data_IF_156042088193
#
_entry.id   IF_156042088193
#
_cell.length_a   1.000
_cell.length_b   1.000
_cell.length_c   1.000
_cell.angle_alpha   90.00
_cell.angle_beta   90.00
_cell.angle_gamma   90.00
#
_symmetry.space_group_name_H-M   'P 1'
#
loop_
_entity.id
_entity.type
_entity.pdbx_description
1 polymer ?
#
# COMPACT_ATOMS: atom_id res chain seq x y z
N UNK A 1 -16.13 8.20 -11.65
CA UNK A 1 -15.84 8.07 -10.54
C UNK A 1 -16.57 7.12 -10.06
N UNK A 2 -17.21 6.42 -9.46
CA UNK A 2 -18.18 5.84 -8.53
C UNK A 2 -17.87 6.67 -6.76
N UNK A 3 -18.70 7.09 -6.07
CA UNK A 3 -18.84 7.05 -4.38
C UNK A 3 -18.04 5.79 -4.08
N UNK A 4 -17.98 4.32 -4.21
CA UNK A 4 -17.63 3.76 -3.14
C UNK A 4 -15.71 3.33 -3.89
N UNK A 5 -15.54 3.79 -5.48
CA UNK A 5 -14.52 4.11 -5.78
C UNK A 5 -13.42 5.14 -4.88
N UNK A 6 -14.20 6.54 -4.61
CA UNK A 6 -13.68 7.62 -4.07
C UNK A 6 -13.54 6.65 -2.57
N UNK A 7 -14.06 6.13 -2.03
CA UNK A 7 -13.66 5.78 -0.62
C UNK A 7 -12.61 5.04 -0.14
N UNK A 8 -12.84 3.73 -1.51
CA UNK A 8 -11.52 2.66 -1.34
C UNK A 8 -10.29 3.85 -1.65
N UNK A 9 -9.87 4.71 -2.95
CA UNK A 9 -9.27 5.12 -3.12
C UNK A 9 -8.46 6.29 -1.84
N UNK A 10 -9.91 6.82 -0.89
CA UNK A 10 -9.14 6.98 0.50
C UNK A 10 -8.56 6.49 1.29
N UNK A 11 -9.06 5.17 1.24
CA UNK A 11 -8.86 4.23 1.95
C UNK A 11 -7.11 3.71 2.11
N UNK A 12 -6.69 3.58 0.80
CA UNK A 12 -5.21 3.60 0.61
C UNK A 12 -4.65 4.62 0.64
N UNK A 13 -5.18 5.75 -0.09
CA UNK A 13 -4.03 7.39 0.10
C UNK A 13 -4.23 7.56 1.44
N UNK A 14 -4.65 7.83 2.13
CA UNK A 14 -5.07 8.42 3.65
C UNK A 14 -4.19 7.93 4.73
N UNK A 15 -3.99 6.25 4.36
CA UNK A 15 -3.62 5.14 5.38
C UNK A 15 -4.67 5.20 6.55
N UNK A 16 -6.02 5.15 6.32
CA UNK A 16 -6.68 5.62 7.20
C UNK A 16 -6.64 4.14 8.03
N UNK A 17 -6.01 2.90 7.83
CA UNK A 17 -6.15 1.64 8.76
C UNK A 17 -5.03 2.30 9.60
N UNK A 18 -5.42 1.83 10.65
CA UNK A 18 -5.07 2.03 12.40
C UNK A 18 -4.69 0.70 12.85
N UNK A 19 -3.66 0.17 12.45
CA UNK A 19 -2.84 -1.53 12.91
C UNK A 19 -2.55 -1.46 14.69
N UNK A 20 -2.64 -2.13 15.27
CA UNK A 20 -2.27 -2.24 16.59
C UNK A 20 -0.80 -2.77 17.08
N UNK A 21 -0.32 -2.34 18.23
CA UNK A 21 0.72 -3.32 18.16
C UNK A 21 0.59 -5.39 17.94
N UNK A 22 -0.28 -5.74 18.59
CA UNK A 22 -0.63 -7.01 18.30
C UNK A 22 -0.44 -7.30 17.01
N UNK A 23 -1.44 -7.09 15.80
CA UNK A 23 -1.65 -7.28 15.16
C UNK A 23 -0.33 -6.68 14.20
N UNK A 24 0.31 -5.61 13.97
CA UNK A 24 1.80 -5.52 13.50
C UNK A 24 2.76 -6.63 13.88
N UNK A 25 2.88 -7.38 15.10
CA UNK A 25 3.81 -7.99 15.39
C UNK A 25 3.24 -9.35 14.98
N UNK A 26 2.26 -10.00 14.65
CA UNK A 26 1.60 -10.98 14.05
C UNK A 26 1.83 -11.44 12.84
N UNK A 27 1.37 -9.84 12.01
CA UNK A 27 1.73 -9.56 10.76
C UNK A 27 3.00 -9.70 10.04
N UNK A 28 4.16 -8.81 11.16
CA UNK A 28 5.37 -9.20 10.18
C UNK A 28 6.15 -10.22 11.28
N UNK A 29 6.10 -10.70 12.11
CA UNK A 29 6.60 -11.58 12.60
C UNK A 29 7.86 -11.52 13.44
N UNK A 30 7.35 -10.39 14.28
CA UNK A 30 8.38 -9.52 14.96
C UNK A 30 8.23 -9.44 16.49
N UNK A 31 8.61 -9.75 17.30
CA UNK A 31 8.06 -9.28 18.78
C UNK A 31 7.93 -7.85 19.10
N UNK A 32 6.65 -7.98 20.24
CA UNK A 32 6.15 -6.47 20.59
C UNK A 32 7.61 -5.64 20.97
N UNK A 33 8.60 -6.65 21.65
CA UNK A 33 9.87 -5.67 22.20
C UNK A 33 10.86 -5.02 21.42
N UNK A 34 10.91 -5.77 20.38
CA UNK A 34 11.86 -5.30 18.95
C UNK A 34 10.58 -4.01 18.38
N UNK A 35 9.59 -4.25 17.93
CA UNK A 35 8.77 -3.37 17.93
C UNK A 35 8.89 -1.65 18.81
N UNK A 36 8.99 -2.13 19.95
CA UNK A 36 9.01 -0.63 20.81
C UNK A 36 10.45 -0.57 20.62
N UNK A 37 11.60 -1.37 20.58
CA UNK A 37 12.69 -0.64 20.61
C UNK A 37 12.65 -0.14 19.51
N UNK A 38 12.64 -0.46 18.51
CA UNK A 38 12.62 0.25 16.79
C UNK A 38 12.34 1.33 16.81
N UNK A 39 11.02 1.64 17.39
CA UNK A 39 10.03 2.95 17.56
C UNK A 39 10.93 4.29 18.52
N UNK A 40 11.21 3.94 19.93
CA UNK A 40 12.60 3.62 20.97
C UNK A 40 13.54 4.09 20.36
N UNK A 41 14.04 4.02 18.86
CA UNK A 41 15.55 4.23 18.20
C UNK A 41 15.06 5.18 17.11
N UNK A 42 13.37 5.51 16.91
CA UNK A 42 13.06 6.53 15.52
C UNK A 42 13.24 5.70 14.32
N UNK A 43 13.04 4.48 14.12
CA UNK A 43 13.34 3.28 12.76
C UNK A 43 11.85 3.43 12.12
N UNK A 44 11.27 3.26 13.33
CA UNK A 44 9.64 3.61 12.67
C UNK A 44 8.51 4.50 13.94
N UNK A 45 7.46 4.92 13.03
CA UNK A 45 6.66 5.56 13.92
C UNK A 45 5.31 5.74 13.97
N UNK A 46 4.53 5.03 15.54
CA UNK A 46 3.21 4.92 15.46
C UNK A 46 2.59 6.74 15.44
N UNK A 47 1.37 6.71 15.69
CA UNK A 47 0.73 7.83 15.59
C UNK A 47 -0.06 7.04 16.93
N UNK A 48 -0.22 8.31 18.01
CA UNK A 48 -1.11 8.18 19.15
C UNK A 48 -2.13 8.86 18.94
N UNK A 49 -3.72 8.40 19.30
CA UNK A 49 -4.64 9.29 19.93
C UNK A 49 -4.37 10.43 21.09
N UNK A 50 -4.86 11.76 21.22
CA UNK A 50 -4.42 12.42 21.89
C UNK A 50 -5.93 11.85 23.56
N UNK A 51 -7.04 10.72 22.56
CA UNK A 51 -7.50 10.15 23.99
C UNK A 51 -7.31 8.62 24.35
N UNK A 52 -6.82 8.14 23.66
CA UNK A 52 -6.28 6.49 24.02
C UNK A 52 -4.74 6.93 23.64
N UNK A 53 -3.73 5.98 24.81
CA UNK A 53 -2.49 6.24 24.82
C UNK A 53 -2.14 5.04 24.08
N UNK A 54 -2.45 3.98 23.31
CA UNK A 54 -2.69 2.94 22.42
C UNK A 54 -1.93 3.28 21.27
N UNK A 55 -0.52 2.93 21.18
CA UNK A 55 0.14 3.10 19.52
C UNK A 55 -0.54 2.19 18.82
N UNK A 56 -1.03 3.10 17.49
CA UNK A 56 -1.56 2.59 16.46
C UNK A 56 -0.51 3.25 15.18
N UNK A 57 -0.49 2.23 14.53
CA UNK A 57 0.52 1.70 13.07
C UNK A 57 -0.26 2.00 12.17
N UNK A 58 0.31 2.66 11.15
CA UNK A 58 0.22 3.02 9.43
C UNK A 58 0.14 1.45 8.45
N UNK A 59 -0.30 1.04 7.71
CA UNK A 59 0.28 0.44 6.67
C UNK A 59 1.81 0.58 6.33
N UNK A 60 1.98 1.57 5.95
CA UNK A 60 3.44 2.10 5.84
C UNK A 60 4.17 1.66 7.33
N UNK A 61 3.77 1.86 8.22
CA UNK A 61 5.00 1.17 9.27
C UNK A 61 5.21 -0.58 9.21
N UNK A 62 3.79 -1.36 9.17
CA UNK A 62 3.72 -2.29 8.42
C UNK A 62 5.05 -2.75 7.18
N UNK A 63 4.89 -2.24 6.43
CA UNK A 63 6.25 -2.28 5.38
C UNK A 63 7.25 -1.96 6.32
N UNK A 64 7.23 -1.14 6.20
CA UNK A 64 8.74 -0.87 7.42
C UNK A 64 9.38 -1.70 7.78
N UNK A 65 8.29 -2.25 9.18
CA UNK A 65 8.92 -3.31 10.30
C UNK A 65 8.98 -4.68 8.99
N UNK A 66 8.37 -5.32 8.26
CA UNK A 66 8.53 -6.41 7.31
C UNK A 66 9.68 -6.46 6.65
N UNK A 67 10.24 -5.13 5.89
CA UNK A 67 11.20 -4.97 5.30
C UNK A 67 12.68 -4.79 6.33
N UNK A 68 12.38 -4.34 7.26
CA UNK A 68 13.44 -4.42 8.68
C UNK A 68 13.67 -5.68 9.02
N UNK A 69 12.55 -6.70 9.31
CA UNK A 69 12.49 -8.23 9.49
C UNK A 69 13.55 -9.09 8.63
N UNK A 70 12.89 -8.98 6.96
CA UNK A 70 13.75 -9.27 5.87
C UNK A 70 15.67 -8.97 6.15
N UNK A 71 15.57 -7.89 6.04
CA UNK A 71 17.27 -7.47 6.64
C UNK A 71 17.43 -8.32 7.53
N UNK A 72 17.23 -8.48 8.69
CA UNK A 72 17.57 -9.03 9.77
C UNK A 72 17.81 -10.12 9.62
N UNK A 73 16.95 -10.89 9.02
CA UNK A 73 17.00 -12.43 8.58
C UNK A 73 18.23 -12.95 8.07
N UNK A 74 18.12 -12.25 6.60
CA UNK A 74 19.79 -12.11 5.97
C UNK A 74 20.57 -12.08 6.81
N UNK A 75 20.89 -11.84 8.12
CA UNK A 75 21.96 -11.42 8.86
C UNK A 75 22.96 -10.03 8.90
N UNK A 76 21.86 -8.97 8.42
CA UNK A 76 22.17 -7.65 8.64
C UNK A 76 22.21 -7.02 9.95
N UNK A 77 23.25 -6.41 10.58
CA UNK A 77 22.91 -5.54 12.02
C UNK A 77 21.37 -4.72 11.32
N UNK A 78 20.89 -4.34 12.65
CA UNK A 78 19.81 -3.70 12.80
C UNK A 78 19.76 -2.06 11.63
N UNK A 79 20.99 -1.40 11.95
CA UNK A 79 21.44 0.05 11.36
C UNK A 79 21.12 -0.02 9.71
N UNK A 80 22.00 -1.49 9.51
CA UNK A 80 22.15 -1.73 8.15
C UNK A 80 20.82 -2.34 7.20
N UNK A 81 19.89 -2.76 8.29
CA UNK A 81 18.71 -3.49 7.82
C UNK A 81 17.69 -2.16 7.54
N UNK A 82 17.79 -0.95 8.50
CA UNK A 82 17.04 0.09 8.52
C UNK A 82 17.56 0.68 7.30
N UNK A 83 18.67 1.22 6.80
CA UNK A 83 18.66 1.91 5.62
C UNK A 83 18.71 1.15 4.36
N UNK A 84 19.09 0.32 4.32
CA UNK A 84 18.48 -1.02 3.01
C UNK A 84 16.75 -0.79 3.08
N UNK A 85 15.57 -0.89 4.26
CA UNK A 85 14.50 -0.74 3.75
C UNK A 85 14.31 0.73 3.38
N UNK A 86 14.99 1.78 3.81
CA UNK A 86 14.93 3.08 3.75
C UNK A 86 14.84 3.38 2.13
N UNK A 87 15.94 2.64 1.64
CA UNK A 87 16.33 2.97 -0.11
C UNK A 87 14.79 2.46 -0.65
N UNK A 88 14.38 1.04 0.00
CA UNK A 88 13.30 0.50 -0.65
C UNK A 88 12.23 1.31 -0.34
N UNK A 89 11.88 2.05 0.43
CA UNK A 89 10.85 3.06 1.36
C UNK A 89 10.05 3.60 0.03
N UNK A 90 10.90 4.14 -0.95
CA UNK A 90 10.99 5.23 -2.33
C UNK A 90 9.87 3.98 -2.61
N UNK A 91 9.91 2.75 -3.29
CA UNK A 91 9.53 1.92 -4.15
C UNK A 91 7.56 2.30 -3.50
N UNK A 92 7.38 1.80 -2.14
CA UNK A 92 6.21 1.54 -1.74
C UNK A 92 5.56 3.14 -1.54
N UNK A 93 6.10 4.44 -1.49
CA UNK A 93 5.52 5.61 -1.56
C UNK A 93 5.14 5.80 -2.73
N UNK A 94 6.28 5.15 -3.91
CA UNK A 94 5.87 5.37 -5.05
C UNK A 94 4.97 4.72 -5.87
N UNK A 95 4.48 3.40 -5.41
CA UNK A 95 3.35 2.78 -5.72
C UNK A 95 1.80 3.16 -5.03
N UNK A 96 2.01 3.48 -4.03
CA UNK A 96 0.84 4.39 -3.25
C UNK A 96 0.52 5.52 -3.85
N UNK A 97 1.51 6.72 -4.22
CA UNK A 97 0.93 7.53 -5.41
C UNK A 97 0.74 6.84 -6.53
N UNK A 98 0.95 5.92 -7.35
CA UNK A 98 0.26 5.15 -8.56
C UNK A 98 -1.27 4.61 -8.12
N UNK A 99 -1.24 3.97 -7.53
CA UNK A 99 -2.41 3.70 -7.00
C UNK A 99 -3.80 5.09 -6.64
N UNK A 100 -2.88 6.32 -6.07
CA UNK A 100 -3.78 6.81 -5.70
C UNK A 100 -3.74 7.99 -6.24
N UNK A 101 -3.12 7.99 -7.91
CA UNK A 101 -3.40 8.97 -8.93
C UNK A 101 -4.21 8.19 -9.68
N UNK A 102 -4.31 7.04 -10.27
CA UNK A 102 -4.42 5.93 -11.17
C UNK A 102 -5.68 5.55 -10.75
N UNK A 103 -5.88 4.73 -9.69
CA UNK A 103 -7.28 4.12 -9.81
C UNK A 103 -8.76 5.36 -9.74
N UNK A 104 -9.04 5.27 -11.02
CA UNK A 104 -10.26 6.14 -11.29
C UNK A 104 -11.34 5.54 -11.44
N UNK A 105 -11.48 4.39 -11.33
CA UNK A 105 -12.78 3.87 -11.58
C UNK A 105 -12.96 2.69 -11.74
N UNK A 106 -13.93 2.01 -11.30
CA UNK A 106 -14.43 0.46 -11.04
C UNK A 106 -15.85 0.08 -11.72
N UNK A 107 -15.83 -0.85 -13.09
CA UNK A 107 -16.65 -0.88 -13.96
C UNK A 107 -16.99 -2.81 -13.72
N UNK A 108 -17.88 -3.42 -13.10
CA UNK A 108 -18.02 -4.85 -13.65
C UNK A 108 -18.91 -4.83 -15.14
N UNK A 109 -18.31 -5.67 -15.75
CA UNK A 109 -19.01 -5.94 -17.39
C UNK A 109 -19.79 -7.40 -16.94
N UNK A 110 -20.99 -6.59 -17.30
CA UNK A 110 -21.83 -8.05 -16.80
C UNK A 110 -22.44 -9.20 -17.81
N UNK A 111 -21.41 -8.80 -18.87
CA UNK A 111 -21.41 -9.66 -19.96
C UNK A 111 -20.23 -11.04 -19.91
N UNK A 112 -18.87 -11.02 -19.13
CA UNK A 112 -18.18 -11.32 -18.65
C UNK A 112 -17.81 -11.47 -17.24
N UNK A 113 -18.50 -10.89 -16.58
CA UNK A 113 -18.50 -10.87 -15.25
C UNK A 113 -16.73 -10.49 -14.58
N UNK A 114 -15.91 -9.77 -15.61
CA UNK A 114 -14.98 -9.05 -15.97
C UNK A 114 -14.94 -7.91 -14.33
N UNK A 115 -14.11 -7.35 -13.88
CA UNK A 115 -14.03 -5.77 -13.28
C UNK A 115 -13.07 -4.90 -14.32
N UNK A 116 -13.61 -4.63 -14.32
CA UNK A 116 -12.75 -3.37 -15.28
C UNK A 116 -11.90 -2.18 -14.51
N UNK A 117 -10.79 -1.79 -14.00
CA UNK A 117 -10.07 -0.90 -13.50
C UNK A 117 -9.47 0.07 -14.74
N UNK A 118 -10.18 1.33 -14.62
CA UNK A 118 -9.75 2.33 -15.16
C UNK A 118 -8.42 3.07 -14.67
N UNK A 119 -7.18 3.11 -15.46
CA UNK A 119 -6.02 3.51 -14.99
C UNK A 119 -5.79 4.86 -15.24
N UNK A 120 -6.69 5.57 -16.01
CA UNK A 120 -6.68 7.00 -16.82
C UNK A 120 -5.95 6.59 -18.17
N UNK A 121 -5.68 8.66 -18.22
CA UNK A 121 -5.19 8.45 -19.40
C UNK A 121 -3.70 8.20 -19.90
N UNK A 122 -3.07 8.43 -21.14
CA UNK A 122 -2.12 8.11 -21.63
C UNK A 122 -1.46 9.64 -21.58
N UNK A 123 -0.37 9.85 -21.16
CA UNK A 123 0.14 11.12 -21.65
C UNK A 123 0.54 11.73 -22.83
N UNK A 124 1.06 10.63 -23.31
CA UNK A 124 1.44 10.30 -25.03
C UNK A 124 0.40 10.31 -25.99
N UNK A 125 -0.50 9.75 -25.51
CA UNK A 125 -1.67 9.73 -26.27
C UNK A 125 -3.32 9.82 -25.38
N UNK A 126 -3.51 11.56 -25.33
CA UNK A 126 -4.30 11.78 -24.41
C UNK A 126 -5.92 11.13 -25.01
N UNK A 127 -6.38 11.08 -26.27
CA UNK A 127 -7.14 10.25 -26.82
C UNK A 127 -7.70 8.78 -26.03
N UNK A 128 -6.92 8.14 -26.02
CA UNK A 128 -6.58 6.97 -25.28
C UNK A 128 -6.35 6.90 -23.53
N UNK A 129 -7.54 5.73 -23.21
CA UNK A 129 -7.71 5.75 -21.95
C UNK A 129 -7.05 4.08 -21.43
N UNK A 130 -6.70 3.68 -20.52
CA UNK A 130 -6.27 2.39 -19.98
C UNK A 130 -6.52 1.68 -19.16
N UNK A 131 -7.41 0.38 -19.82
CA UNK A 131 -8.38 -0.36 -18.68
C UNK A 131 -7.67 -1.65 -18.56
N UNK A 132 -7.51 -1.73 -17.15
CA UNK A 132 -7.08 -3.31 -16.60
C UNK A 132 -8.13 -4.17 -16.35
N UNK A 133 -8.21 -5.44 -17.16
CA UNK A 133 -9.51 -6.20 -17.29
C UNK A 133 -8.96 -7.44 -16.01
N UNK A 134 -9.35 -7.80 -14.83
CA UNK A 134 -9.79 -8.88 -13.95
C UNK A 134 -10.21 -9.71 -13.90
N UNK A 135 -10.31 -10.96 -14.44
CA UNK A 135 -11.17 -12.09 -14.80
C UNK A 135 -10.65 -12.81 -13.38
N UNK A 136 -11.06 -13.04 -12.35
CA UNK A 136 -10.73 -14.17 -11.08
C UNK A 136 -8.96 -14.01 -10.88
N UNK A 137 -8.61 -14.69 -9.92
CA UNK A 137 -7.40 -14.82 -9.48
C UNK A 137 -6.34 -14.75 -10.25
N UNK A 138 -7.07 -14.83 -12.13
CA UNK A 138 -5.44 -15.00 -12.90
C UNK A 138 -5.06 -14.06 -13.35
N UNK A 139 -4.38 -13.79 -14.39
CA UNK A 139 -3.48 -12.76 -15.10
C UNK A 139 -4.45 -11.67 -15.44
N UNK A 140 -3.81 -10.06 -14.65
CA UNK A 140 -4.74 -8.95 -15.44
C UNK A 140 -4.37 -8.53 -16.88
N UNK A 141 -5.19 -8.23 -17.77
CA UNK A 141 -5.20 -7.75 -19.15
C UNK A 141 -5.02 -5.93 -18.86
N UNK A 142 -4.28 -5.62 -19.65
CA UNK A 142 -4.43 -4.21 -19.82
C UNK A 142 -4.75 -3.86 -21.08
N UNK A 143 -5.84 -3.05 -21.66
CA UNK A 143 -6.34 -2.99 -22.88
C UNK A 143 -6.29 -1.09 -23.15
N UNK A 144 -6.09 -0.65 -24.36
CA UNK A 144 -6.57 0.71 -24.75
C UNK A 144 -7.87 0.90 -25.09
N UNK A 145 -8.39 1.61 -24.54
CA UNK A 145 -9.70 2.09 -25.38
C UNK A 145 -9.70 3.63 -25.25
N UNK A 146 -10.73 3.73 -27.04
CA UNK A 146 -10.71 5.03 -27.07
C UNK A 146 -11.52 5.94 -26.21
N UNK A 147 -11.46 7.03 -26.17
CA UNK A 147 -12.58 8.31 -25.09
C UNK A 147 -13.24 8.18 -26.30
N UNK A 148 -14.74 8.16 -26.14
CA UNK A 148 -15.75 9.01 -26.31
C UNK A 148 -15.83 10.20 -25.97
#
# INVERSE_FOLDING_TARGET
>A
MSPITEEFRKMFVHEKLRISMSELSQAANVSPSQIRYWERKGYIASEQDQQNKSHKYTLMTLVQVTGIKYFLDEGFTLPVAVKKQKEHQVMAKSFKHFIGDRLLDFENDEKTGATLINLGKLDDAPDKEVVAIVQGPGHVKLTLRNRQ
#
